data_IF_813492327257
#
_entry.id   IF_813492327257
#
_cell.length_a   1.000
_cell.length_b   1.000
_cell.length_c   1.000
_cell.angle_alpha   90.00
_cell.angle_beta   90.00
_cell.angle_gamma   90.00
#
_symmetry.space_group_name_H-M   'P 1'
#
loop_
_entity.id
_entity.type
_entity.pdbx_description
1 polymer ?
#
# COMPACT_ATOMS: atom_id res chain seq x y z
N UNK A 1 -9.18 -3.32 -8.97
CA UNK A 1 -10.68 -3.67 -8.50
C UNK A 1 -10.95 -5.00 -8.34
N UNK A 2 -10.74 -6.16 -9.67
CA UNK A 2 -10.96 -7.33 -9.85
C UNK A 2 -10.06 -8.48 -8.15
N UNK A 3 -9.25 -7.66 -7.93
CA UNK A 3 -8.29 -8.32 -6.77
C UNK A 3 -8.79 -7.94 -5.40
N UNK A 4 -9.16 -7.00 -5.20
CA UNK A 4 -10.02 -6.39 -3.97
C UNK A 4 -11.33 -7.28 -3.88
N UNK A 5 -12.38 -7.59 -4.87
CA UNK A 5 -13.39 -8.74 -4.60
C UNK A 5 -13.40 -9.93 -4.73
N UNK A 6 -11.96 -10.19 -4.64
CA UNK A 6 -11.51 -12.01 -4.17
C UNK A 6 -10.81 -11.15 -3.12
N UNK A 7 -11.25 -10.70 -2.41
CA UNK A 7 -10.49 -10.94 -0.89
C UNK A 7 -11.52 -10.94 -0.29
N UNK A 8 -12.01 -11.66 1.26
CA UNK A 8 -12.90 -11.76 2.08
C UNK A 8 -13.50 -10.57 2.64
N UNK A 9 -15.00 -10.59 2.46
CA UNK A 9 -16.02 -9.49 2.84
C UNK A 9 -15.04 -8.43 4.27
N UNK A 10 -14.87 -8.80 5.05
CA UNK A 10 -14.08 -7.95 6.68
C UNK A 10 -13.24 -6.88 5.17
N UNK A 11 -12.01 -7.88 4.73
CA UNK A 11 -10.84 -7.09 3.97
C UNK A 11 -11.59 -5.88 3.23
N UNK A 12 -12.85 -5.99 2.21
CA UNK A 12 -13.39 -5.18 1.51
C UNK A 12 -13.93 -4.17 2.19
N UNK A 13 -14.20 -4.28 3.17
CA UNK A 13 -15.36 -3.34 3.87
C UNK A 13 -13.93 -2.23 4.54
N UNK A 14 -13.13 -2.35 5.27
CA UNK A 14 -11.81 -2.13 5.44
C UNK A 14 -11.28 -1.31 4.23
N UNK A 15 -10.84 -1.93 3.24
CA UNK A 15 -10.30 -1.28 1.87
C UNK A 15 -11.11 -0.10 1.26
N UNK A 16 -12.43 -0.34 1.40
CA UNK A 16 -13.05 0.98 1.38
C UNK A 16 -13.26 1.97 2.31
N UNK A 17 -12.96 1.98 3.21
CA UNK A 17 -13.13 2.89 4.79
C UNK A 17 -11.41 3.56 4.32
N UNK A 18 -10.62 2.97 4.15
CA UNK A 18 -9.24 3.27 3.53
C UNK A 18 -9.34 3.98 2.36
N UNK A 19 -10.13 3.42 1.41
CA UNK A 19 -10.07 4.08 0.19
C UNK A 19 -10.64 6.09 0.25
N UNK A 20 -11.82 5.31 1.28
CA UNK A 20 -12.70 6.96 1.74
C UNK A 20 -11.27 7.76 2.58
N UNK A 21 -10.93 7.25 3.89
CA UNK A 21 -9.83 8.16 4.05
C UNK A 21 -8.99 8.62 3.59
N UNK A 22 -8.33 7.88 2.64
CA UNK A 22 -7.47 8.27 1.97
C UNK A 22 -7.47 9.30 0.63
N UNK A 23 -8.75 9.04 0.27
CA UNK A 23 -9.47 10.10 -0.48
C UNK A 23 -9.62 11.54 0.17
N UNK A 24 -9.84 11.73 1.73
CA UNK A 24 -10.02 12.72 2.32
C UNK A 24 -8.36 13.36 2.86
N UNK A 25 -7.34 12.58 3.21
CA UNK A 25 -7.08 13.15 4.18
C UNK A 25 -5.03 13.04 3.00
N UNK A 26 -4.90 11.91 1.99
CA UNK A 26 -4.29 11.33 1.03
C UNK A 26 -3.54 12.58 0.15
N UNK A 27 -2.16 12.37 -0.37
CA UNK A 27 -1.74 12.77 -1.69
C UNK A 27 -3.21 12.99 -2.89
N UNK A 28 -3.01 14.37 -3.64
CA UNK A 28 -3.95 14.68 -4.26
C UNK A 28 -3.84 13.36 -5.56
N UNK A 29 -2.46 12.44 -5.59
CA UNK A 29 -2.63 11.24 -6.94
C UNK A 29 -3.05 10.08 -6.38
N UNK A 30 -3.60 9.97 -5.64
CA UNK A 30 -4.19 8.98 -4.68
C UNK A 30 -4.83 8.04 -5.77
N UNK A 31 -5.73 8.37 -7.22
CA UNK A 31 -6.39 7.09 -7.77
C UNK A 31 -5.24 7.04 -8.64
N UNK A 32 -4.04 7.30 -9.08
CA UNK A 32 -2.98 6.84 -9.86
C UNK A 32 -1.56 6.39 -9.36
N UNK A 33 -1.70 6.60 -7.84
CA UNK A 33 -0.76 6.39 -7.17
C UNK A 33 -0.44 5.38 -6.84
N UNK A 34 1.11 4.34 -6.73
CA UNK A 34 1.47 3.37 -6.35
C UNK A 34 0.95 2.82 -4.51
N UNK A 35 0.32 3.64 -3.71
CA UNK A 35 -0.70 3.27 -2.89
C UNK A 35 -1.73 2.18 -2.52
N UNK A 36 -2.67 2.68 -3.24
CA UNK A 36 -3.40 2.00 -3.48
C UNK A 36 -3.39 0.07 -3.90
N UNK A 37 -2.46 0.02 -4.84
CA UNK A 37 -2.08 -1.21 -5.08
C UNK A 37 -0.93 -2.05 -4.43
N UNK A 38 -0.39 -1.38 -3.63
CA UNK A 38 0.21 -2.20 -2.40
C UNK A 38 -0.55 -2.58 -1.59
N UNK A 39 -1.78 -1.49 -0.85
CA UNK A 39 -2.46 -2.17 0.40
C UNK A 39 -3.14 -3.33 -0.21
N UNK A 40 -3.67 -3.46 -1.53
CA UNK A 40 -4.20 -4.52 -1.80
C UNK A 40 -3.25 -6.01 -1.67
N UNK A 41 -2.06 -5.77 -2.69
CA UNK A 41 -1.16 -7.25 -2.04
C UNK A 41 -0.87 -7.29 -0.62
N UNK A 42 -0.77 -6.13 0.31
CA UNK A 42 -0.65 -6.61 1.98
C UNK A 42 -2.25 -7.18 2.21
N UNK A 43 -3.18 -6.82 1.75
CA UNK A 43 -4.28 -7.57 1.84
C UNK A 43 -4.52 -9.24 1.61
N UNK A 44 -3.97 -9.30 0.20
CA UNK A 44 -3.99 -10.51 -0.22
C UNK A 44 -3.25 -11.61 0.41
N UNK A 45 -1.74 -10.93 0.92
CA UNK A 45 -0.64 -11.88 1.85
C UNK A 45 -1.36 -11.98 3.12
N UNK A 46 -1.77 -11.04 3.44
CA UNK A 46 -2.72 -11.28 4.94
C UNK A 46 -3.65 -12.11 4.60
N UNK A 47 -4.57 -12.03 3.98
CA UNK A 47 -5.64 -13.56 3.71
C UNK A 47 -5.13 -14.40 3.50
N UNK A 48 -4.14 -15.01 2.63
CA UNK A 48 -3.13 -15.98 2.66
C UNK A 48 -3.16 -16.56 3.19
N UNK A 49 -2.32 -15.77 4.64
CA UNK A 49 -2.10 -16.75 5.99
C UNK A 49 -3.52 -16.70 6.92
N UNK A 50 -4.43 -16.49 6.36
CA UNK A 50 -6.00 -16.88 6.93
C UNK A 50 -5.52 -15.63 8.21
N UNK A 51 -5.53 -14.40 8.36
CA UNK A 51 -5.33 -13.89 9.18
C UNK A 51 -6.79 -12.96 9.39
N UNK A 52 -7.03 -12.21 10.32
CA UNK A 52 -8.17 -11.14 10.18
C UNK A 52 -7.72 -9.84 9.69
N UNK A 53 -8.43 -9.13 8.87
CA UNK A 53 -7.77 -7.84 8.25
C UNK A 53 -7.46 -6.97 9.75
N UNK A 54 -8.60 -6.49 11.00
CA UNK A 54 -8.07 -6.21 11.90
C UNK A 54 -7.00 -6.39 12.98
N UNK A 55 -6.47 -7.86 12.43
CA UNK A 55 -5.35 -8.67 12.82
C UNK A 55 -4.15 -7.93 12.00
N UNK A 56 -3.97 -7.36 11.25
CA UNK A 56 -2.58 -6.81 9.97
C UNK A 56 -2.73 -5.35 10.51
N UNK A 57 -4.34 -4.66 9.87
CA UNK A 57 -3.78 -2.84 9.78
C UNK A 57 -4.14 -2.84 11.53
N UNK A 58 -4.88 -3.44 12.45
CA UNK A 58 -5.10 -3.36 13.84
C UNK A 58 -6.73 -2.63 13.96
N UNK A 59 -6.97 -2.36 15.25
CA UNK A 59 -8.19 -1.78 15.33
C UNK A 59 -8.72 -0.32 14.77
N UNK A 60 -7.60 0.44 14.27
CA UNK A 60 -7.43 1.90 14.03
C UNK A 60 -7.23 2.23 12.88
N UNK A 61 -8.23 1.91 11.92
CA UNK A 61 -7.93 2.06 10.22
C UNK A 61 -6.95 3.64 9.96
N UNK A 62 -7.66 4.42 10.13
CA UNK A 62 -6.93 6.18 10.11
C UNK A 62 -6.07 6.00 11.04
N UNK A 63 -5.52 5.31 11.96
CA UNK A 63 -4.28 5.78 12.21
C UNK A 63 -3.24 4.58 11.31
N UNK A 64 -3.27 3.78 11.32
CA UNK A 64 -2.82 2.46 10.20
C UNK A 64 -3.12 3.50 8.71
N UNK A 65 -3.53 4.02 8.10
CA UNK A 65 -3.60 5.10 6.75
C UNK A 65 -2.75 5.95 7.14
N UNK A 66 -2.79 6.97 8.61
CA UNK A 66 -1.78 8.02 8.54
C UNK A 66 -0.11 7.68 8.95
N UNK A 67 0.18 6.57 9.09
CA UNK A 67 1.41 5.58 8.86
C UNK A 67 2.16 5.50 7.85
N UNK A 68 0.92 4.83 7.00
CA UNK A 68 1.21 4.26 5.34
C UNK A 68 1.08 5.31 4.75
N UNK A 69 0.77 6.81 5.13
CA UNK A 69 0.99 8.37 4.04
C UNK A 69 2.58 8.43 4.75
N UNK A 70 3.00 8.34 5.60
CA UNK A 70 3.63 8.64 6.36
C UNK A 70 4.95 8.11 6.24
N UNK A 71 5.13 6.71 6.07
CA UNK A 71 5.97 5.70 5.73
C UNK A 71 6.20 5.40 4.44
N UNK A 72 5.29 5.65 3.42
CA UNK A 72 5.60 5.42 2.12
C UNK A 72 6.36 6.17 1.67
N UNK A 73 7.64 5.23 0.84
CA UNK A 73 8.00 6.44 0.00
C UNK A 73 8.11 6.98 -0.63
N UNK A 74 8.07 8.64 -0.50
CA UNK A 74 7.92 9.95 -1.31
C UNK A 74 8.64 9.50 -2.88
N UNK A 75 8.32 9.79 -3.63
CA UNK A 75 8.92 9.43 -4.71
C UNK A 75 10.19 9.62 -5.18
N UNK A 76 10.97 10.51 -3.99
CA UNK A 76 12.24 10.56 -4.03
C UNK A 76 13.09 9.18 -3.78
N UNK A 77 12.44 8.14 -3.13
CA UNK A 77 12.89 7.14 -2.42
C UNK A 77 13.02 6.22 -3.65
N UNK A 78 11.56 5.76 -4.10
CA UNK A 78 11.54 5.10 -5.45
C UNK A 78 12.60 5.76 -6.70
N UNK A 79 13.09 6.64 -7.11
CA UNK A 79 14.19 6.71 -7.61
C UNK A 79 15.42 6.52 -7.35
N UNK A 80 15.77 6.70 -6.09
CA UNK A 80 17.31 6.31 -5.53
C UNK A 80 17.19 4.72 -5.82
N UNK A 81 16.26 3.60 -5.93
CA UNK A 81 16.43 2.26 -6.53
C UNK A 81 16.95 2.37 -7.71
N UNK A 82 16.42 2.98 -8.70
CA UNK A 82 16.42 3.17 -9.77
C UNK A 82 17.52 3.88 -10.69
N UNK A 83 18.21 4.79 -9.81
CA UNK A 83 19.36 5.27 -10.08
C UNK A 83 21.00 4.55 -9.90
N UNK A 84 20.61 3.09 -8.93
CA UNK A 84 21.49 2.05 -7.85
C UNK A 84 21.90 1.23 -8.95
N UNK A 85 21.05 1.05 -9.95
CA UNK A 85 21.63 -0.07 -11.47
C UNK A 85 22.55 0.44 -12.42
N UNK A 86 24.07 0.86 -12.09
CA UNK A 86 25.05 0.83 -12.89
C UNK A 86 26.26 0.39 -11.70
N UNK A 87 26.50 -0.95 -11.79
CA UNK A 87 28.20 -0.85 -11.17
C UNK A 87 28.88 -1.04 -12.47
N UNK A 88 29.38 0.26 -12.45
CA UNK A 88 31.14 -0.18 -13.93
C UNK A 88 31.51 -0.88 -13.73
N UNK A 89 31.58 -0.89 -15.44
CA UNK A 89 32.48 -2.15 -15.74
C UNK A 89 33.74 -1.43 -16.57
N UNK A 90 34.79 -0.78 -15.59
CA UNK A 90 35.89 -0.18 -16.40
C UNK A 90 36.91 -1.77 -16.74
N UNK A 91 37.47 -1.72 -17.77
CA UNK A 91 38.72 -1.99 -17.70
C UNK A 91 38.56 -4.05 -18.06
N UNK A 92 39.09 -3.90 -19.43
CA UNK A 92 40.34 -4.46 -19.45
C UNK A 92 40.59 -4.45 -21.31
#
# INVERSE_FOLDING_TARGET
MARVKALPPDYQIVYKEMQRYLFKVGPINLPDGPLLPGIVDFFEEGAATGKGVLELIGNDVAAFCDDLVKDSPTYADVYQESVGGEPGTAGK
#
